data_IF_230740870552
#
_entry.id   IF_230740870552
#
_cell.length_a   1.000
_cell.length_b   1.000
_cell.length_c   1.000
_cell.angle_alpha   90.00
_cell.angle_beta   90.00
_cell.angle_gamma   90.00
#
_symmetry.space_group_name_H-M   'P 1'
#
loop_
_entity.id
_entity.type
_entity.pdbx_description
1 polymer ?
#
# COMPACT_ATOMS: atom_id res chain seq x y z
N UNK A 1 -2.81 14.50 30.04
CA UNK A 1 -3.73 14.35 28.87
C UNK A 1 -4.21 12.88 29.73
N UNK A 2 -5.52 13.24 29.11
CA UNK A 2 -6.59 12.46 29.80
C UNK A 2 -7.04 11.26 28.68
N UNK A 3 -7.09 9.84 29.44
CA UNK A 3 -7.79 9.11 28.08
C UNK A 3 -8.38 9.26 26.69
N UNK A 4 -9.67 10.11 27.15
CA UNK A 4 -10.54 10.74 26.40
C UNK A 4 -9.61 11.48 25.04
N UNK A 5 -8.69 12.42 25.72
CA UNK A 5 -8.09 13.18 24.97
C UNK A 5 -6.85 12.13 23.94
N UNK A 6 -6.10 11.60 24.40
CA UNK A 6 -5.20 10.50 23.66
C UNK A 6 -6.15 9.67 22.71
N UNK A 7 -7.04 9.28 22.84
CA UNK A 7 -7.96 8.13 21.79
C UNK A 7 -8.76 9.27 20.75
N UNK A 8 -8.55 10.39 20.91
CA UNK A 8 -8.88 11.25 19.62
C UNK A 8 -7.47 12.26 19.23
N UNK A 9 -6.58 12.13 19.62
CA UNK A 9 -5.41 13.04 19.21
C UNK A 9 -4.71 11.69 18.31
N UNK A 10 -4.68 10.42 18.89
CA UNK A 10 -3.86 9.36 17.98
C UNK A 10 -4.41 9.15 16.52
N UNK A 11 -5.56 9.37 16.15
CA UNK A 11 -6.25 9.52 14.72
C UNK A 11 -5.86 10.36 14.38
N UNK A 12 -6.31 12.10 14.97
CA UNK A 12 -5.47 12.87 14.25
C UNK A 12 -3.86 12.97 14.13
N UNK A 13 -3.17 12.24 14.43
CA UNK A 13 -1.90 12.06 14.29
C UNK A 13 -1.38 11.35 12.46
N UNK A 14 -2.63 10.35 12.51
CA UNK A 14 -2.57 9.91 11.82
C UNK A 14 -3.24 10.77 10.26
N UNK A 15 -4.22 11.46 10.74
CA UNK A 15 -4.76 12.45 9.73
C UNK A 15 -3.58 13.53 9.25
N UNK A 16 -2.77 13.80 10.20
CA UNK A 16 -1.35 14.73 10.00
C UNK A 16 -0.60 14.00 9.20
N UNK A 17 0.29 12.55 9.28
CA UNK A 17 0.81 12.35 8.38
C UNK A 17 0.21 12.25 6.92
N UNK A 18 -0.97 11.90 7.03
CA UNK A 18 -1.33 11.91 5.70
C UNK A 18 -1.73 13.49 4.69
N UNK A 19 -1.37 14.19 5.28
CA UNK A 19 -1.59 15.65 5.23
C UNK A 19 -0.30 15.94 4.55
N UNK A 20 0.54 15.43 5.16
CA UNK A 20 2.13 15.56 4.88
C UNK A 20 2.43 15.12 4.02
N UNK A 21 1.80 13.72 3.77
CA UNK A 21 2.11 12.55 2.59
C UNK A 21 1.55 13.04 1.37
N UNK A 22 0.23 14.17 1.10
CA UNK A 22 -0.42 14.59 -0.12
C UNK A 22 0.78 15.73 -0.57
N UNK A 23 1.32 17.07 0.77
CA UNK A 23 1.93 17.96 0.63
C UNK A 23 3.61 17.32 -0.62
N UNK A 24 4.16 16.65 0.09
CA UNK A 24 5.30 16.23 -0.22
C UNK A 24 5.18 15.34 -2.00
N UNK A 25 3.76 14.65 -1.95
CA UNK A 25 3.43 14.27 -3.38
C UNK A 25 2.89 15.69 -4.13
N UNK A 26 3.33 16.66 -3.80
CA UNK A 26 2.70 17.58 -4.69
C UNK A 26 3.71 18.40 -4.99
N UNK A 27 5.23 18.37 -3.89
CA UNK A 27 6.66 18.65 -4.26
C UNK A 27 7.29 17.57 -5.16
N UNK A 28 6.81 15.93 -4.99
CA UNK A 28 7.28 15.74 -6.45
C UNK A 28 6.44 16.02 -7.57
N UNK A 29 5.20 16.06 -7.54
CA UNK A 29 4.67 16.47 -8.88
C UNK A 29 4.64 17.79 -9.62
N UNK A 30 5.27 18.64 -8.55
CA UNK A 30 6.47 19.94 -9.51
C UNK A 30 7.08 19.78 -10.19
N UNK A 31 8.45 18.43 -9.91
CA UNK A 31 9.38 18.12 -10.55
C UNK A 31 8.97 17.68 -11.86
N UNK A 32 9.89 18.52 -13.08
CA UNK A 32 9.85 18.57 -14.18
C UNK A 32 9.91 16.99 -14.50
N UNK A 33 8.92 16.52 -15.18
CA UNK A 33 8.89 14.92 -15.72
C UNK A 33 10.67 14.71 -17.08
N UNK A 34 10.62 15.70 -17.70
CA UNK A 34 11.93 15.96 -18.86
C UNK A 34 11.48 16.22 -19.53
N UNK A 35 11.94 15.37 -20.80
CA UNK A 35 11.80 15.03 -22.06
C UNK A 35 10.34 14.51 -22.40
N UNK A 36 9.89 14.61 -23.62
CA UNK A 36 8.62 13.86 -24.39
C UNK A 36 8.46 12.33 -24.47
N UNK A 37 10.44 12.25 -24.25
CA UNK A 37 10.36 10.89 -24.82
C UNK A 37 10.10 10.04 -23.08
N UNK A 38 10.90 10.91 -22.51
CA UNK A 38 10.55 10.07 -21.20
C UNK A 38 9.67 9.85 -20.15
N UNK A 39 8.44 11.04 -20.92
CA UNK A 39 6.90 10.99 -19.95
C UNK A 39 6.17 10.11 -20.60
N UNK A 40 6.87 9.77 -21.98
CA UNK A 40 6.10 8.40 -22.66
C UNK A 40 6.37 7.54 -22.53
N UNK A 41 7.46 7.13 -21.82
CA UNK A 41 8.17 5.57 -21.19
C UNK A 41 7.06 5.57 -19.88
N UNK A 42 7.08 6.90 -19.11
CA UNK A 42 6.60 7.01 -17.60
C UNK A 42 5.11 6.89 -17.75
N UNK A 43 4.75 7.02 -18.81
CA UNK A 43 2.75 6.79 -19.40
C UNK A 43 2.46 5.57 -19.71
N UNK A 44 3.39 4.76 -19.99
CA UNK A 44 3.65 3.19 -20.30
C UNK A 44 3.40 2.22 -19.18
N UNK A 45 4.55 2.60 -18.54
CA UNK A 45 4.70 2.13 -17.46
C UNK A 45 3.95 2.11 -16.22
N UNK A 46 3.09 3.18 -15.86
CA UNK A 46 2.05 3.78 -15.12
C UNK A 46 0.81 3.22 -15.90
N UNK A 47 0.37 3.13 -17.01
CA UNK A 47 -1.08 2.32 -17.75
C UNK A 47 -0.92 1.32 -16.82
N UNK A 48 0.32 0.45 -17.38
CA UNK A 48 0.63 -1.41 -17.09
C UNK A 48 0.42 -1.45 -15.56
N UNK A 49 0.89 -0.35 -14.83
CA UNK A 49 0.38 -0.83 -12.93
C UNK A 49 -0.59 -0.31 -12.92
N UNK A 50 -1.11 0.56 -13.25
CA UNK A 50 -2.58 0.64 -12.97
C UNK A 50 -3.75 -0.53 -13.35
N UNK A 51 -3.24 -0.99 -14.82
CA UNK A 51 -3.95 -2.13 -15.27
C UNK A 51 -4.15 -3.48 -14.46
N UNK A 52 -2.50 -3.65 -14.07
CA UNK A 52 -2.18 -4.57 -12.99
C UNK A 52 -3.03 -4.63 -11.86
N UNK A 53 -2.86 -3.60 -11.00
CA UNK A 53 -3.79 -3.47 -9.90
C UNK A 53 -5.10 -3.42 -9.95
N UNK A 54 -5.71 -2.64 -10.90
CA UNK A 54 -7.51 -3.41 -11.09
C UNK A 54 -7.45 -4.32 -11.54
N UNK A 55 -7.22 -5.34 -12.13
CA UNK A 55 -7.32 -6.72 -11.89
C UNK A 55 -7.07 -7.34 -11.30
N UNK A 56 -5.89 -7.47 -10.50
CA UNK A 56 -5.96 -7.78 -8.52
C UNK A 56 -6.87 -7.45 -8.00
N UNK A 57 -7.10 -6.07 -7.44
CA UNK A 57 -8.59 -5.67 -6.75
C UNK A 57 -9.61 -6.17 -6.92
N UNK A 58 -10.00 -6.04 -8.54
CA UNK A 58 -11.40 -7.02 -8.68
C UNK A 58 -11.54 -8.12 -7.94
N UNK A 59 -10.41 -9.14 -7.89
CA UNK A 59 -10.01 -10.23 -7.45
C UNK A 59 -10.82 -10.79 -5.97
N UNK A 60 -9.50 -9.71 -5.49
CA UNK A 60 -9.49 -9.62 -4.30
C UNK A 60 -11.01 -8.94 -3.14
N UNK A 61 -11.88 -8.07 -4.26
CA UNK A 61 -13.35 -7.74 -3.73
C UNK A 61 -13.97 -8.87 -3.06
N UNK A 62 -14.01 -9.76 -4.20
CA UNK A 62 -14.77 -10.84 -4.06
C UNK A 62 -14.03 -11.99 -3.10
N UNK A 63 -12.94 -12.12 -2.69
CA UNK A 63 -12.39 -12.42 -1.22
C UNK A 63 -12.65 -12.50 -0.19
N UNK A 64 -12.31 -10.65 -0.30
CA UNK A 64 -12.78 -10.15 1.10
C UNK A 64 -13.98 -10.15 1.46
N UNK A 65 -15.26 -10.07 0.68
CA UNK A 65 -16.31 -9.84 0.96
C UNK A 65 -17.04 -11.26 1.24
N UNK A 66 -16.11 -12.43 0.65
CA UNK A 66 -16.61 -13.81 1.22
C UNK A 66 -15.65 -14.31 2.37
N UNK A 67 -14.47 -13.72 2.91
CA UNK A 67 -14.20 -13.64 4.21
C UNK A 67 -15.00 -12.77 5.29
N UNK A 68 -15.31 -11.59 4.87
CA UNK A 68 -16.29 -10.45 5.70
C UNK A 68 -17.68 -11.53 6.17
N UNK A 69 -17.79 -12.09 4.90
CA UNK A 69 -19.34 -12.41 5.03
C UNK A 69 -19.14 -14.03 6.54
N UNK A 70 -18.19 -14.73 6.09
CA UNK A 70 -17.55 -16.16 7.29
C UNK A 70 -17.48 -15.19 8.68
N UNK A 71 -16.71 -13.71 8.25
CA UNK A 71 -16.04 -13.63 10.02
C UNK A 71 -17.62 -12.99 10.91
N UNK A 72 -18.45 -12.24 9.68
CA UNK A 72 -19.53 -12.07 10.56
C UNK A 72 -20.29 -12.96 11.16
N UNK A 73 -20.74 -14.10 10.79
CA UNK A 73 -21.13 -15.39 10.90
C UNK A 73 -20.54 -16.04 11.84
N UNK A 74 -19.47 -16.15 12.13
CA UNK A 74 -18.31 -16.57 12.97
C UNK A 74 -18.60 -16.11 14.63
N UNK A 75 -18.41 -14.46 14.04
CA UNK A 75 -17.87 -13.41 15.20
C UNK A 75 -19.90 -13.39 15.84
N UNK A 76 -20.83 -13.90 15.59
CA UNK A 76 -22.16 -13.49 15.28
C UNK A 76 -22.66 -15.04 16.67
N UNK A 77 -21.98 -15.84 16.16
CA UNK A 77 -22.03 -17.54 16.93
C UNK A 77 -21.77 -17.39 18.03
N UNK A 78 -20.55 -16.73 18.79
CA UNK A 78 -19.11 -16.57 19.64
C UNK A 78 -19.33 -15.70 20.73
N UNK A 79 -19.77 -16.35 22.09
CA UNK A 79 -19.86 -15.36 23.18
C UNK A 79 -19.20 -13.91 23.56
N UNK A 80 -17.17 -14.66 22.96
CA UNK A 80 -16.11 -13.37 23.33
C UNK A 80 -16.65 -12.88 22.07
N UNK A 81 -16.99 -13.05 20.92
CA UNK A 81 -16.61 -12.08 19.94
C UNK A 81 -18.16 -11.37 19.26
N UNK A 82 -17.73 -10.56 18.48
CA UNK A 82 -18.99 -9.82 17.55
C UNK A 82 -18.87 -10.04 15.92
N UNK A 83 -19.89 -9.85 15.66
CA UNK A 83 -19.97 -9.89 14.17
C UNK A 83 -19.18 -8.41 13.62
N UNK A 84 -18.79 -7.81 14.14
CA UNK A 84 -18.25 -6.10 13.84
C UNK A 84 -16.84 -6.44 13.75
N UNK A 85 -16.17 -7.81 13.86
CA UNK A 85 -14.79 -8.49 13.53
C UNK A 85 -14.71 -7.66 11.92
N UNK A 86 -15.90 -8.29 11.18
CA UNK A 86 -16.23 -8.43 9.64
C UNK A 86 -15.62 -6.87 9.23
N UNK A 87 -16.67 -5.90 9.73
CA UNK A 87 -16.13 -4.67 9.81
C UNK A 87 -14.65 -3.91 9.89
N UNK A 88 -13.75 -4.88 10.90
CA UNK A 88 -12.45 -4.02 11.19
C UNK A 88 -11.89 -5.03 9.96
N UNK A 89 -12.46 -6.11 9.76
CA UNK A 89 -11.39 -6.93 8.37
C UNK A 89 -11.69 -6.14 7.39
N UNK A 90 -12.82 -5.76 7.38
CA UNK A 90 -13.27 -4.76 5.80
C UNK A 90 -12.53 -3.86 5.25
N UNK A 91 -12.03 -2.95 6.75
CA UNK A 91 -11.33 -1.79 7.17
C UNK A 91 -9.92 -1.65 6.98
N UNK A 92 -9.24 -2.89 7.61
CA UNK A 92 -8.22 -3.10 7.54
C UNK A 92 -7.88 -3.70 5.65
N UNK A 93 -8.59 -4.83 5.69
CA UNK A 93 -8.23 -5.26 3.97
C UNK A 93 -8.28 -3.33 3.23
N UNK A 94 -9.18 -2.96 3.30
CA UNK A 94 -8.91 -1.26 2.14
C UNK A 94 -8.03 -0.67 2.90
N UNK A 95 -7.69 -0.22 3.80
CA UNK A 95 -6.20 0.47 4.54
C UNK A 95 -5.23 -0.30 3.58
N UNK A 96 -4.98 -1.64 3.56
CA UNK A 96 -3.96 -2.24 3.09
C UNK A 96 -3.75 -1.86 1.62
N UNK A 97 -5.13 -1.90 0.85
CA UNK A 97 -4.98 -1.58 -0.35
C UNK A 97 -4.81 -0.46 -0.84
N UNK A 98 -5.58 0.79 0.40
CA UNK A 98 -5.69 2.17 0.10
C UNK A 98 -3.55 2.05 -0.34
N UNK A 99 -3.09 1.68 1.13
CA UNK A 99 -2.21 1.91 0.78
C UNK A 99 -0.53 1.24 -0.19
N UNK A 100 -1.04 0.29 -0.55
CA UNK A 100 0.06 -0.26 -1.88
C UNK A 100 -0.43 0.77 -3.04
N UNK A 101 -1.75 1.37 -3.02
CA UNK A 101 -2.39 1.75 -4.57
C UNK A 101 -1.76 3.61 -4.07
N UNK A 102 -1.78 3.71 -3.28
CA UNK A 102 -0.98 4.98 -3.26
C UNK A 102 0.70 5.26 -3.40
N UNK A 103 1.54 4.48 -2.43
CA UNK A 103 2.36 4.08 -2.50
C UNK A 103 2.72 3.94 -4.40
N UNK A 104 2.35 3.27 -4.93
CA UNK A 104 2.56 3.03 -6.33
C UNK A 104 2.43 4.18 -7.77
N UNK A 105 0.92 4.37 -7.04
CA UNK A 105 1.55 6.17 -7.76
C UNK A 105 1.80 7.29 -7.07
N UNK A 106 2.95 7.08 -6.56
CA UNK A 106 3.99 8.04 -5.92
C UNK A 106 4.73 7.79 -6.84
N UNK A 107 5.29 6.17 -6.74
CA UNK A 107 6.21 5.74 -7.19
C UNK A 107 6.08 6.45 -8.51
N UNK A 108 5.67 5.45 -9.77
CA UNK A 108 5.15 5.76 -10.67
C UNK A 108 5.98 6.79 -11.24
N UNK A 109 5.24 8.52 -10.61
CA UNK A 109 5.11 9.75 -11.21
C UNK A 109 6.45 9.92 -10.65
N UNK A 110 7.13 9.26 -9.42
CA UNK A 110 8.82 9.61 -9.01
C UNK A 110 9.65 9.22 -9.87
N UNK A 111 9.93 7.84 -10.01
CA UNK A 111 10.54 7.68 -11.06
C UNK A 111 11.43 8.15 -12.30
N UNK A 112 10.31 8.74 -13.05
CA UNK A 112 10.38 9.61 -13.91
C UNK A 112 11.49 11.10 -13.83
N UNK A 113 11.10 11.52 -12.53
CA UNK A 113 11.63 12.93 -11.60
C UNK A 113 12.67 12.80 -11.25
N UNK A 114 12.73 11.39 -10.63
CA UNK A 114 14.40 10.61 -10.60
C UNK A 114 15.16 10.88 -12.01
N UNK A 115 15.11 10.03 -12.57
CA UNK A 115 15.69 9.55 -13.99
C UNK A 115 16.32 11.39 -14.99
N UNK A 116 14.99 12.15 -14.42
CA UNK A 116 15.16 13.93 -14.94
C UNK A 116 16.43 14.36 -14.47
N UNK A 117 16.34 14.53 -13.16
CA UNK A 117 16.70 14.65 -11.70
C UNK A 117 18.46 14.72 -11.75
N UNK A 118 18.43 13.52 -11.99
CA UNK A 118 20.08 12.23 -12.16
C UNK A 118 20.47 13.19 -13.09
N UNK A 119 19.93 13.79 -14.48
CA UNK A 119 20.74 14.63 -15.37
C UNK A 119 21.76 15.82 -15.19
N UNK A 120 21.12 16.66 -13.88
CA UNK A 120 21.93 17.49 -13.13
C UNK A 120 23.18 17.35 -11.76
N UNK A 121 21.75 16.27 -11.49
CA UNK A 121 23.37 15.14 -10.18
C UNK A 121 22.65 14.11 -9.46
N UNK A 122 23.59 13.57 -8.88
CA UNK A 122 23.30 12.46 -8.19
C UNK A 122 22.11 13.08 -6.95
N UNK A 123 23.26 14.00 -5.69
CA UNK A 123 22.42 14.46 -5.09
C UNK A 123 20.61 14.90 -4.83
N UNK A 124 20.59 15.52 -6.33
CA UNK A 124 18.83 15.84 -6.51
C UNK A 124 18.11 14.79 -6.95
N UNK A 125 18.56 13.58 -7.22
CA UNK A 125 17.77 12.53 -7.91
C UNK A 125 18.25 11.33 -7.04
N UNK A 126 18.44 11.36 -5.83
CA UNK A 126 18.42 11.10 -4.25
C UNK A 126 17.48 11.77 -3.58
N UNK A 127 17.44 13.07 -3.78
CA UNK A 127 16.16 13.78 -2.98
C UNK A 127 14.74 13.42 -3.31
N UNK A 128 14.61 13.57 -4.84
CA UNK A 128 13.33 13.28 -5.52
C UNK A 128 13.10 11.73 -4.95
N UNK A 129 14.05 10.53 -5.24
CA UNK A 129 13.70 9.08 -5.00
C UNK A 129 13.25 8.94 -3.37
N UNK A 130 14.07 9.80 -2.81
CA UNK A 130 14.11 9.56 -1.34
C UNK A 130 12.01 10.25 -0.47
N UNK A 131 12.25 11.63 -1.14
CA UNK A 131 11.07 12.00 -1.35
C UNK A 131 9.43 11.18 -1.69
N UNK A 132 10.17 10.18 -2.77
CA UNK A 132 8.99 9.00 -3.30
C UNK A 132 8.26 8.34 -1.88
N UNK A 133 10.08 7.53 -1.56
CA UNK A 133 9.27 6.66 -0.64
C UNK A 133 9.30 6.91 1.03
N UNK A 134 9.57 8.34 1.60
CA UNK A 134 8.95 9.30 2.33
C UNK A 134 7.39 8.87 2.31
N UNK A 135 6.87 9.61 0.74
CA UNK A 135 5.61 9.65 0.90
C UNK A 135 5.02 8.25 1.09
N UNK A 136 5.40 6.69 0.97
CA UNK A 136 5.07 5.37 0.85
C UNK A 136 4.76 4.96 2.14
N UNK A 137 5.99 5.21 2.85
CA UNK A 137 6.59 5.08 4.38
C UNK A 137 5.35 5.76 5.35
N UNK A 138 5.35 7.14 5.25
CA UNK A 138 4.70 8.15 6.38
C UNK A 138 2.71 7.54 5.82
N UNK A 139 2.64 7.35 4.59
CA UNK A 139 1.67 6.87 3.86
C UNK A 139 1.10 5.83 4.55
N UNK A 140 1.97 4.89 4.86
CA UNK A 140 1.41 3.41 5.24
C UNK A 140 1.23 3.41 6.84
N UNK A 141 1.96 4.62 7.28
CA UNK A 141 2.06 4.75 8.80
C UNK A 141 0.90 5.53 9.22
N UNK A 142 0.41 6.28 8.70
CA UNK A 142 -0.65 7.19 8.29
C UNK A 142 -1.91 6.50 8.42
N UNK A 143 -2.05 5.84 7.59
CA UNK A 143 -3.39 5.18 7.36
C UNK A 143 -3.20 3.71 8.78
N UNK A 144 -2.47 3.21 8.84
CA UNK A 144 -2.43 2.29 9.89
C UNK A 144 -2.80 3.10 11.13
N UNK A 145 -2.59 3.92 11.58
CA UNK A 145 -2.90 4.94 13.03
C UNK A 145 -4.22 5.46 12.49
N UNK A 146 -4.30 6.18 11.76
CA UNK A 146 -6.09 6.83 11.61
C UNK A 146 -7.08 5.20 11.33
N UNK A 147 -6.27 4.53 10.85
CA UNK A 147 -7.69 2.86 10.74
C UNK A 147 -7.78 2.38 12.03
N UNK A 148 -6.57 2.16 12.81
CA UNK A 148 -6.98 1.41 14.23
C UNK A 148 -7.21 2.07 14.72
N UNK A 149 -6.45 3.15 15.30
CA UNK A 149 -6.71 4.48 16.47
C UNK A 149 -8.33 4.96 15.67
N UNK A 150 -8.70 4.80 14.68
CA UNK A 150 -10.16 5.10 14.54
C UNK A 150 -11.33 4.48 15.08
N UNK A 151 -10.72 3.02 14.66
CA UNK A 151 -11.38 2.00 14.66
C UNK A 151 -11.83 1.68 16.61
N UNK A 152 -10.60 1.45 17.56
CA UNK A 152 -10.66 1.71 18.73
C UNK A 152 -11.32 2.63 19.25
N UNK A 153 -11.13 4.01 18.60
CA UNK A 153 -12.22 4.81 19.40
C UNK A 153 -13.56 4.68 19.27
N UNK A 154 -14.03 4.25 18.06
CA UNK A 154 -15.75 3.56 17.63
C UNK A 154 -16.01 2.51 18.66
N UNK A 155 -14.90 0.96 18.54
CA UNK A 155 -15.35 -0.12 19.26
C UNK A 155 -15.21 0.45 20.63
N UNK A 156 -14.27 0.73 21.05
CA UNK A 156 -14.28 1.20 22.52
C UNK A 156 -14.86 1.84 23.29
N UNK A 157 -15.60 2.68 22.89
CA UNK A 157 -16.98 3.43 22.79
C UNK A 157 -18.43 3.14 22.97
N UNK A 158 -18.27 1.88 21.78
CA UNK A 158 -19.82 1.10 21.86
C UNK A 158 -19.77 -0.11 23.08
N UNK A 159 -18.68 -0.66 23.19
CA UNK A 159 -18.34 -2.07 23.88
C UNK A 159 -18.11 -1.04 25.75
N UNK A 160 -17.97 -0.12 25.83
CA UNK A 160 -17.13 0.14 26.91
C UNK A 160 -15.72 -0.54 27.26
N UNK A 161 -14.80 -0.40 26.51
CA UNK A 161 -13.61 -0.70 26.74
C UNK A 161 -12.61 -0.69 27.66
N UNK A 162 -12.91 -0.02 28.57
CA UNK A 162 -12.18 1.27 29.87
C UNK A 162 -13.31 0.89 30.97
N UNK A 163 -14.57 -0.14 30.99
CA UNK A 163 -15.80 -0.30 31.90
C UNK A 163 -15.11 -1.72 32.85
N UNK A 164 -14.36 -2.61 31.95
CA UNK A 164 -14.54 -3.85 31.90
C UNK A 164 -13.11 -4.57 31.71
N UNK A 165 -12.91 -5.82 32.68
CA UNK A 165 -11.63 -6.09 31.56
C UNK A 165 -12.41 -7.13 30.68
N UNK A 166 -13.38 -7.66 30.63
CA UNK A 166 -14.30 -8.19 29.35
C UNK A 166 -14.37 -7.64 28.12
N UNK A 167 -15.13 -6.45 28.22
CA UNK A 167 -15.64 -5.61 27.16
C UNK A 167 -14.17 -5.18 26.27
N UNK A 168 -13.06 -4.78 27.27
CA UNK A 168 -11.61 -4.76 26.50
C UNK A 168 -11.50 -6.25 25.82
N UNK A 169 -11.99 -7.38 26.43
CA UNK A 169 -11.40 -8.67 25.61
C UNK A 169 -12.26 -8.28 24.67
N UNK A 170 -13.47 -8.16 24.61
CA UNK A 170 -14.57 -7.81 23.17
C UNK A 170 -13.91 -7.32 22.22
N UNK A 171 -13.53 -5.55 22.68
CA UNK A 171 -13.09 -4.69 21.53
C UNK A 171 -11.96 -5.70 20.54
N UNK A 172 -10.42 -5.58 21.80
CA UNK A 172 -9.71 -5.92 21.32
C UNK A 172 -10.10 -6.91 19.94
N UNK A 173 -10.75 -8.31 20.66
CA UNK A 173 -11.02 -9.59 19.35
C UNK A 173 -11.83 -8.85 18.34
N UNK A 174 -12.36 -7.64 18.40
CA UNK A 174 -12.88 -7.33 17.17
C UNK A 174 -12.02 -6.24 16.36
N UNK A 175 -11.09 -5.94 17.19
CA UNK A 175 -9.83 -5.44 16.28
C UNK A 175 -8.77 -5.98 16.12
N UNK A 176 -8.76 -7.32 15.79
CA UNK A 176 -7.85 -8.02 15.41
C UNK A 176 -8.42 -8.49 14.14
N UNK A 177 -9.70 -8.44 13.63
CA UNK A 177 -10.33 -8.65 12.25
C UNK A 177 -9.15 -7.42 11.06
N UNK A 178 -9.02 -6.12 12.29
CA UNK A 178 -8.23 -5.58 11.34
C UNK A 178 -6.77 -5.85 10.62
N UNK A 179 -6.13 -6.33 11.83
CA UNK A 179 -4.66 -7.24 10.98
C UNK A 179 -4.74 -8.69 10.39
N UNK A 180 -6.01 -8.80 10.39
CA UNK A 180 -6.19 -10.15 9.95
C UNK A 180 -6.60 -9.64 8.08
N UNK A 181 -7.54 -8.46 8.27
CA UNK A 181 -7.54 -8.12 6.76
C UNK A 181 -6.59 -7.48 5.89
N UNK A 182 -5.83 -6.46 6.32
CA UNK A 182 -4.82 -6.16 6.16
C UNK A 182 -3.12 -7.33 5.78
N UNK A 183 -3.78 -8.17 6.36
CA UNK A 183 -2.59 -9.22 6.12
C UNK A 183 -3.08 -10.16 5.09
N UNK A 184 -4.17 -10.61 4.64
CA UNK A 184 -5.06 -10.89 4.11
C UNK A 184 -4.53 -10.33 2.34
N UNK A 185 -4.79 -8.74 2.59
CA UNK A 185 -4.75 -7.78 1.08
C UNK A 185 -2.63 -8.16 0.74
N UNK A 186 -1.85 -7.88 1.94
CA UNK A 186 -1.11 -8.13 2.06
C UNK A 186 -0.16 -9.30 1.22
N UNK A 187 -0.67 -10.33 1.29
CA UNK A 187 -0.62 -12.05 1.03
C UNK A 187 -0.55 -11.64 -0.35
N UNK A 188 -2.00 -11.42 -0.75
CA UNK A 188 -2.28 -11.56 -2.31
C UNK A 188 -1.72 -10.52 -3.60
N UNK A 189 -1.42 -9.22 -2.75
CA UNK A 189 -0.67 -8.03 -3.61
C UNK A 189 1.11 -8.40 -3.43
N UNK A 190 1.45 -9.04 -2.97
CA UNK A 190 3.26 -9.38 -3.02
C UNK A 190 3.19 -10.80 -3.52
N UNK A 191 2.33 -11.61 -3.27
CA UNK A 191 2.55 -13.05 -4.12
C UNK A 191 1.88 -12.54 -5.69
N UNK A 192 0.66 -11.96 -6.08
CA UNK A 192 0.52 -11.29 -7.23
C UNK A 192 1.54 -10.41 -8.06
N UNK A 193 1.94 -9.32 -7.44
CA UNK A 193 3.04 -8.25 -7.79
C UNK A 193 3.87 -9.42 -8.08
N UNK A 194 4.49 -9.96 -6.99
CA UNK A 194 6.18 -10.87 -6.93
C UNK A 194 6.17 -11.66 -8.30
N UNK A 195 5.28 -12.10 -8.05
CA UNK A 195 4.72 -13.48 -9.81
C UNK A 195 4.99 -12.32 -10.59
N UNK A 196 4.45 -11.25 -11.00
CA UNK A 196 4.13 -10.43 -12.36
C UNK A 196 5.75 -9.81 -12.24
N UNK A 197 6.53 -9.21 -11.53
CA UNK A 197 7.86 -8.53 -11.67
C UNK A 197 9.09 -9.99 -11.65
N UNK A 198 8.98 -11.06 -11.13
CA UNK A 198 10.11 -11.99 -11.19
C UNK A 198 9.99 -12.88 -12.80
N UNK A 199 8.95 -12.73 -12.84
CA UNK A 199 8.90 -13.70 -14.56
C UNK A 199 9.24 -12.59 -15.36
N UNK A 200 8.76 -11.21 -15.72
CA UNK A 200 9.29 -10.26 -16.25
C UNK A 200 10.59 -9.72 -16.58
N UNK A 201 11.26 -9.83 -14.73
CA UNK A 201 13.00 -9.29 -14.50
C UNK A 201 13.70 -10.76 -15.13
N UNK A 202 13.34 -12.02 -14.89
CA UNK A 202 13.97 -12.92 -15.33
C UNK A 202 13.85 -13.33 -16.78
N UNK A 203 12.85 -12.83 -17.59
CA UNK A 203 12.63 -13.22 -18.90
C UNK A 203 13.60 -11.81 -19.59
N UNK A 204 13.38 -10.73 -19.21
CA UNK A 204 14.09 -9.61 -19.75
C UNK A 204 15.57 -10.12 -19.69
N UNK A 205 16.05 -10.25 -18.76
CA UNK A 205 17.81 -10.19 -18.16
C UNK A 205 18.01 -11.58 -18.83
N UNK A 206 17.58 -12.65 -18.49
CA UNK A 206 18.01 -13.83 -19.31
C UNK A 206 18.32 -13.48 -20.93
N UNK A 207 17.14 -13.63 -21.52
CA UNK A 207 17.28 -13.23 -23.09
C UNK A 207 17.86 -11.80 -23.35
N UNK A 208 18.18 -11.11 -23.38
CA UNK A 208 18.41 -9.44 -23.43
C UNK A 208 20.03 -9.51 -22.90
N UNK A 209 20.33 -10.22 -21.71
CA UNK A 209 22.18 -9.92 -21.41
C UNK A 209 22.73 -11.25 -21.40
N UNK A 210 21.96 -12.39 -21.56
CA UNK A 210 23.04 -14.02 -22.15
C UNK A 210 22.31 -14.26 -23.35
N UNK A 211 21.47 -14.55 -23.68
CA UNK A 211 21.10 -14.69 -25.05
C UNK A 211 21.74 -13.54 -26.14
N UNK A 212 21.23 -12.13 -26.14
CA UNK A 212 21.19 -11.69 -27.44
C UNK A 212 22.24 -10.42 -26.93
N UNK A 213 23.25 -10.60 -25.62
CA UNK A 213 24.09 -9.41 -25.85
C UNK A 213 23.93 -7.88 -25.59
N UNK A 214 22.82 -7.46 -25.47
CA UNK A 214 21.86 -6.27 -25.47
C UNK A 214 21.97 -5.76 -23.81
N UNK A 215 22.28 -4.35 -23.57
CA UNK A 215 22.36 -4.14 -22.34
C UNK A 215 20.67 -3.92 -21.26
N UNK A 216 20.91 -4.02 -20.35
CA UNK A 216 19.78 -4.13 -19.10
C UNK A 216 18.80 -2.85 -19.44
N UNK A 217 17.81 -3.45 -19.72
CA UNK A 217 16.41 -2.08 -19.70
C UNK A 217 16.52 -1.60 -21.30
N UNK A 218 17.30 -2.54 -22.11
CA UNK A 218 17.33 -1.98 -23.68
C UNK A 218 15.91 -1.94 -24.18
N UNK A 219 15.75 -1.04 -25.02
CA UNK A 219 14.44 -0.78 -25.43
C UNK A 219 13.95 -1.75 -26.98
N UNK A 220 14.75 -2.39 -27.12
CA UNK A 220 14.56 -3.07 -28.42
C UNK A 220 14.02 -4.61 -27.36
N UNK A 221 14.41 -5.14 -26.14
CA UNK A 221 13.64 -6.20 -25.38
C UNK A 221 12.38 -5.96 -25.08
N UNK A 222 11.41 -6.41 -25.88
CA UNK A 222 9.88 -6.23 -25.27
C UNK A 222 9.27 -6.58 -23.81
N UNK A 223 10.52 -7.26 -23.48
CA UNK A 223 9.93 -7.43 -21.63
C UNK A 223 10.01 -6.05 -20.50
N UNK A 224 10.78 -5.39 -21.07
CA UNK A 224 11.60 -4.42 -19.92
C UNK A 224 10.34 -3.28 -19.54
N UNK A 225 9.19 -2.97 -20.22
CA UNK A 225 7.69 -2.17 -19.74
C UNK A 225 7.03 -2.93 -18.71
N UNK A 226 7.39 -4.48 -18.64
CA UNK A 226 6.65 -5.36 -18.09
C UNK A 226 7.52 -5.35 -16.48
N UNK A 227 9.19 -5.62 -17.04
CA UNK A 227 9.88 -5.56 -15.70
C UNK A 227 9.82 -4.20 -14.99
N UNK A 228 9.54 -2.72 -15.39
CA UNK A 228 9.82 -1.82 -14.81
C UNK A 228 8.15 -1.23 -14.73
N UNK A 229 7.39 -2.30 -15.14
CA UNK A 229 5.67 -1.88 -14.33
C UNK A 229 5.78 -3.04 -12.99
N UNK A 230 6.82 -4.41 -13.37
CA UNK A 230 6.81 -5.56 -12.20
C UNK A 230 7.05 -5.08 -11.15
N UNK A 231 8.24 -3.78 -10.91
CA UNK A 231 8.77 -3.01 -9.94
C UNK A 231 7.88 -2.16 -9.38
N UNK A 232 6.82 -1.68 -9.90
CA UNK A 232 5.74 -0.58 -8.87
C UNK A 232 5.29 -1.50 -8.59
N UNK A 233 4.33 -2.57 -9.15
CA UNK A 233 3.14 -3.64 -8.60
C UNK A 233 3.78 -4.73 -7.70
N UNK A 234 5.04 -4.89 -7.80
CA UNK A 234 5.59 -5.87 -6.84
C UNK A 234 6.13 -5.13 -5.45
N UNK A 235 7.10 -4.92 -6.15
CA UNK A 235 8.12 -3.95 -5.02
C UNK A 235 8.14 -2.64 -4.20
N UNK A 236 6.82 -2.02 -4.84
CA UNK A 236 5.78 -0.97 -4.36
C UNK A 236 4.74 -1.63 -3.75
N UNK A 237 4.37 -1.64 -4.48
CA UNK A 237 2.47 -2.10 -4.54
C UNK A 237 2.61 -3.25 -2.83
N UNK A 238 3.20 -4.25 -3.31
CA UNK A 238 3.49 -5.21 -2.30
C UNK A 238 4.07 -5.10 -1.22
N UNK A 239 5.39 -4.35 -1.07
CA UNK A 239 5.97 -3.96 -0.22
C UNK A 239 5.22 -2.71 0.89
N UNK A 240 4.64 -2.36 0.34
CA UNK A 240 3.53 -0.90 1.23
C UNK A 240 2.26 -1.86 1.93
N UNK A 241 1.31 -2.81 1.32
CA UNK A 241 0.47 -3.35 1.69
C UNK A 241 1.29 -4.50 2.90
N UNK A 242 2.72 -5.11 2.63
CA UNK A 242 3.46 -5.74 3.42
C UNK A 242 3.90 -5.03 4.73
N UNK A 243 4.17 -3.63 4.96
CA UNK A 243 4.89 -2.84 6.26
C UNK A 243 3.55 -2.32 6.93
N UNK A 244 2.66 -2.34 5.73
CA UNK A 244 1.04 -2.06 6.55
C UNK A 244 1.06 -3.07 7.12
N UNK A 245 0.41 -4.36 6.79
CA UNK A 245 0.60 -5.40 8.05
C UNK A 245 1.67 -5.74 8.79
N UNK A 246 2.14 -5.92 9.00
CA UNK A 246 3.15 -5.77 9.82
C UNK A 246 3.75 -5.11 10.87
N UNK A 247 2.82 -3.88 10.78
CA UNK A 247 2.54 -2.74 12.00
C UNK A 247 1.71 -2.69 12.06
N UNK A 248 0.57 -3.63 12.15
CA UNK A 248 -1.03 -3.22 12.37
C UNK A 248 -1.41 -4.25 13.15
#
# INVERSE_FOLDING_TARGET
>A
MNLETLLLVIPALGVLALLFTWWKTQEINASPEGSDRMSKIAASIQEGAMAFLKAEYRILIIFVAGVAALLYWSGSNNENSHGLVAVSFTVGAFCSALAGYLGMKVATKANVRTANAAKDSLGKALEVAFSGGAVMGLGVVGLGILGLGGLFYLFGNHFGAFESQASLGVTLSVLTGFSFGASSIALFARVGGGIYTKAADVGADLVGKVEAGIPEDHPLNPATIADNVGDNVGDVAGMGADLFESYV
#
